data_IF_543119233545
#
_entry.id   IF_543119233545
#
_cell.length_a   1.000
_cell.length_b   1.000
_cell.length_c   1.000
_cell.angle_alpha   90.00
_cell.angle_beta   90.00
_cell.angle_gamma   90.00
#
_symmetry.space_group_name_H-M   'P 1'
#
loop_
_entity.id
_entity.type
_entity.pdbx_description
1 polymer ?
#
# COMPACT_ATOMS: atom_id res chain seq x y z
N UNK A 1 -6.55 -14.02 0.86
CA UNK A 1 -7.18 -13.85 2.07
C UNK A 1 -6.48 -12.50 2.53
N UNK A 2 -7.64 -11.96 3.74
CA UNK A 2 -7.65 -10.62 4.05
C UNK A 2 -6.99 -10.28 5.72
N UNK A 3 -6.38 -9.22 5.58
CA UNK A 3 -5.85 -9.44 6.97
C UNK A 3 -5.92 -7.59 7.80
N UNK A 4 -5.96 -7.36 8.65
CA UNK A 4 -5.88 -6.22 9.72
C UNK A 4 -4.92 -6.26 10.58
N UNK A 5 -3.97 -5.75 10.83
CA UNK A 5 -3.34 -5.93 11.96
C UNK A 5 -2.95 -7.55 12.51
N UNK A 6 -2.67 -8.13 11.62
CA UNK A 6 -2.26 -9.74 11.35
C UNK A 6 -3.47 -10.54 11.91
N UNK A 7 -4.66 -9.84 12.11
CA UNK A 7 -5.95 -10.64 12.35
C UNK A 7 -6.64 -11.01 11.18
N UNK A 8 -6.82 -11.98 11.17
CA UNK A 8 -7.93 -12.91 9.71
C UNK A 8 -8.81 -11.98 9.40
N UNK A 9 -9.54 -11.85 8.49
CA UNK A 9 -10.90 -11.26 8.08
C UNK A 9 -11.46 -12.09 7.27
N UNK A 10 -11.00 -12.53 6.24
CA UNK A 10 -11.71 -13.16 5.60
C UNK A 10 -11.02 -14.05 4.16
N UNK A 11 -11.34 -15.14 3.12
CA UNK A 11 -10.83 -15.27 2.26
C UNK A 11 -11.91 -14.89 1.00
N UNK A 12 -10.84 -15.50 -0.30
CA UNK A 12 -11.94 -15.05 -1.54
C UNK A 12 -11.12 -13.97 -2.66
N UNK A 13 -11.86 -13.94 -3.15
CA UNK A 13 -11.94 -12.90 -4.52
C UNK A 13 -12.32 -11.27 -4.44
N UNK A 14 -13.41 -10.77 -3.29
CA UNK A 14 -13.48 -9.88 -3.00
C UNK A 14 -14.05 -9.86 -1.59
N UNK A 15 -13.52 -8.86 -0.75
CA UNK A 15 -13.56 -8.24 0.91
C UNK A 15 -14.28 -6.86 0.94
N UNK A 16 -15.47 -6.68 1.68
CA UNK A 16 -16.03 -5.64 1.87
C UNK A 16 -15.74 -4.86 3.06
N UNK A 17 -14.78 -3.45 2.93
CA UNK A 17 -15.08 -3.08 4.21
C UNK A 17 -15.86 -1.64 4.67
N UNK A 18 -16.45 -1.58 5.79
CA UNK A 18 -17.72 -1.03 5.44
C UNK A 18 -17.19 0.26 6.21
N UNK A 19 -17.12 1.75 6.17
CA UNK A 19 -16.93 3.11 6.69
C UNK A 19 -17.20 2.64 8.40
N UNK A 20 -18.14 1.79 8.63
CA UNK A 20 -18.53 2.25 9.58
C UNK A 20 -17.79 1.13 10.79
N UNK A 21 -17.20 0.45 10.46
CA UNK A 21 -16.25 -0.54 11.08
C UNK A 21 -14.46 0.26 11.28
N UNK A 22 -14.49 1.12 10.37
CA UNK A 22 -13.46 1.88 9.83
C UNK A 22 -12.68 2.55 12.06
N UNK A 23 -13.98 2.94 12.43
CA UNK A 23 -13.38 4.33 13.63
C UNK A 23 -13.21 5.24 12.92
N UNK A 24 -12.68 6.37 13.36
CA UNK A 24 -11.76 7.72 13.14
C UNK A 24 -10.27 7.08 12.53
N UNK A 25 -9.98 7.47 11.62
CA UNK A 25 -8.66 7.72 11.21
C UNK A 25 -8.20 6.58 9.97
N UNK A 26 -7.33 6.15 10.15
CA UNK A 26 -6.58 5.05 9.00
C UNK A 26 -6.49 3.91 9.02
N UNK A 27 -6.90 3.05 8.41
CA UNK A 27 -6.64 1.56 8.33
C UNK A 27 -5.94 0.76 7.40
N UNK A 28 -5.35 -0.45 7.48
CA UNK A 28 -4.37 -0.65 6.54
C UNK A 28 -5.24 -2.12 6.41
N UNK A 29 -5.37 -2.47 5.15
CA UNK A 29 -5.87 -4.12 4.53
C UNK A 29 -4.46 -4.98 3.82
N UNK A 30 -4.12 -5.45 4.66
CA UNK A 30 -3.20 -6.86 3.82
C UNK A 30 -3.76 -8.07 3.19
N UNK A 31 -3.32 -7.77 1.60
CA UNK A 31 -3.72 -9.31 1.04
C UNK A 31 -3.11 -9.91 0.56
N UNK A 32 -3.01 -10.87 1.07
CA UNK A 32 -2.10 -11.75 0.47
C UNK A 32 -2.78 -13.21 -0.01
N UNK A 33 -1.91 -13.51 -0.80
CA UNK A 33 -2.57 -14.57 -1.79
C UNK A 33 -0.78 -15.54 -1.52
N UNK A 34 -1.71 -17.38 -1.49
CA UNK A 34 -1.00 -18.46 -1.30
C UNK A 34 -1.27 -19.73 -2.16
N UNK A 35 0.00 -20.16 -2.91
CA UNK A 35 -0.23 -21.35 -3.56
C UNK A 35 0.52 -21.93 -2.92
N UNK A 36 0.22 -23.33 -2.84
CA UNK A 36 -0.19 -24.95 -2.12
C UNK A 36 0.71 -24.38 -0.46
N UNK A 37 0.15 -23.97 -0.24
CA UNK A 37 0.61 -23.32 1.23
C UNK A 37 1.67 -22.12 1.21
N UNK A 38 2.24 -21.89 0.66
CA UNK A 38 2.88 -20.91 0.14
C UNK A 38 2.62 -19.41 0.09
N UNK A 39 3.14 -18.12 0.76
CA UNK A 39 2.78 -16.48 0.08
C UNK A 39 3.26 -16.57 -0.96
N UNK A 40 2.52 -16.25 -2.11
CA UNK A 40 3.33 -16.23 -3.75
C UNK A 40 2.85 -14.59 -3.53
N UNK A 41 2.07 -13.86 -2.92
CA UNK A 41 1.48 -12.31 -3.34
C UNK A 41 1.14 -11.88 -1.75
N UNK A 42 2.17 -10.40 -1.76
CA UNK A 42 1.40 -9.67 -0.82
C UNK A 42 0.91 -8.19 -0.87
N UNK A 43 -0.15 -7.71 -0.34
CA UNK A 43 -0.51 -6.29 -0.86
C UNK A 43 -1.35 -5.60 -0.06
N UNK A 44 -0.97 -4.19 0.45
CA UNK A 44 -1.59 -3.55 1.53
C UNK A 44 -2.63 -2.31 0.79
N UNK A 45 -3.69 -1.75 1.27
CA UNK A 45 -4.40 -1.05 0.92
C UNK A 45 -4.67 -0.03 2.22
N UNK A 46 -4.57 0.83 2.12
CA UNK A 46 -4.80 1.28 3.43
C UNK A 46 -6.27 2.72 2.57
N UNK A 47 -7.04 2.94 3.82
CA UNK A 47 -8.38 3.96 3.84
C UNK A 47 -8.03 4.63 4.78
N UNK A 48 -8.21 5.98 4.43
CA UNK A 48 -8.84 6.85 5.41
C UNK A 48 -9.97 7.15 5.62
N UNK A 49 -10.48 7.37 6.93
CA UNK A 49 -11.54 7.68 7.30
C UNK A 49 -11.74 9.34 7.63
N UNK A 50 -12.74 10.23 7.19
CA UNK A 50 -12.42 11.41 7.19
C UNK A 50 -13.85 12.01 8.20
N UNK A 51 -13.75 12.37 9.36
CA UNK A 51 -14.87 12.82 10.29
C UNK A 51 -15.97 13.73 9.72
N UNK A 52 -15.97 14.53 8.68
CA UNK A 52 -16.82 15.88 8.12
C UNK A 52 -17.50 15.53 7.34
N UNK A 53 -17.99 14.19 7.24
CA UNK A 53 -19.06 13.63 6.50
C UNK A 53 -18.36 13.40 4.72
N UNK A 54 -17.47 13.57 4.44
CA UNK A 54 -16.99 13.41 3.67
C UNK A 54 -16.52 12.15 3.26
N UNK A 55 -16.51 11.18 2.04
CA UNK A 55 -16.37 10.04 1.88
C UNK A 55 -15.34 9.38 1.94
N UNK A 56 -15.01 8.63 2.60
CA UNK A 56 -13.98 7.74 2.58
C UNK A 56 -12.86 8.03 1.62
N UNK A 57 -11.15 8.19 1.42
CA UNK A 57 -10.20 8.08 0.72
C UNK A 57 -9.44 6.47 0.60
N UNK A 58 -9.55 6.24 -0.82
CA UNK A 58 -9.09 4.79 -0.76
C UNK A 58 -8.04 4.70 -1.40
N UNK A 59 -6.51 4.01 -1.09
CA UNK A 59 -5.66 4.13 -1.72
C UNK A 59 -5.13 2.63 -2.41
N UNK A 60 -5.00 3.04 -3.28
CA UNK A 60 -4.33 1.77 -4.79
C UNK A 60 -3.29 1.78 -4.60
N UNK A 61 -2.14 0.58 -4.51
CA UNK A 61 -1.07 0.65 -4.97
C UNK A 61 -1.18 0.09 -6.08
N UNK A 62 -0.46 0.96 -7.71
CA UNK A 62 -0.30 -0.01 -8.86
C UNK A 62 0.64 -0.31 -8.95
N UNK A 63 1.18 -1.66 -9.90
CA UNK A 63 2.16 -2.12 -10.31
C UNK A 63 2.31 -1.99 -12.25
N UNK A 64 3.85 -1.24 -12.77
CA UNK A 64 3.79 -1.64 -13.92
C UNK A 64 4.04 -2.80 -14.25
N UNK A 65 4.58 -3.75 -13.98
CA UNK A 65 5.38 -5.00 -13.88
C UNK A 65 5.23 -6.06 -13.08
N UNK A 66 3.77 -5.90 -12.59
CA UNK A 66 3.34 -6.55 -11.40
C UNK A 66 4.05 -7.24 -10.25
N UNK A 67 3.66 -8.21 -9.62
CA UNK A 67 4.18 -8.32 -8.11
C UNK A 67 5.09 -9.21 -8.37
N UNK A 68 5.81 -10.12 -9.25
CA UNK A 68 6.79 -11.75 -9.13
C UNK A 68 7.49 -11.08 -10.71
N UNK A 69 8.78 -11.26 -10.23
CA UNK A 69 10.08 -11.04 -11.00
C UNK A 69 10.67 -12.26 -11.40
N UNK A 70 10.43 -12.05 -12.91
CA UNK A 70 11.01 -13.94 -13.42
C UNK A 70 12.39 -14.25 -13.76
N UNK A 71 13.37 -14.70 -14.21
CA UNK A 71 14.06 -14.98 -15.09
C UNK A 71 15.22 -13.16 -15.11
N UNK A 72 15.29 -12.71 -14.00
CA UNK A 72 16.03 -11.20 -13.60
C UNK A 72 15.89 -10.26 -14.30
N UNK A 73 14.54 -10.48 -14.87
CA UNK A 73 13.51 -9.17 -15.48
C UNK A 73 13.39 -8.45 -14.28
N UNK A 74 14.03 -7.69 -14.03
CA UNK A 74 13.48 -7.54 -12.43
C UNK A 74 13.34 -5.14 -12.53
N UNK A 75 11.92 -5.03 -12.73
CA UNK A 75 11.67 -3.34 -12.39
C UNK A 75 10.89 -3.68 -12.81
N UNK A 76 9.66 -2.83 -11.70
CA UNK A 76 8.61 -2.57 -11.70
C UNK A 76 8.42 -0.88 -10.51
N UNK A 77 7.19 -0.43 -11.53
CA UNK A 77 7.24 1.62 -10.80
C UNK A 77 5.88 0.51 -9.84
N UNK A 78 5.57 1.09 -8.61
CA UNK A 78 4.96 1.02 -7.34
C UNK A 78 4.23 2.55 -8.10
N UNK A 79 2.98 2.98 -8.10
CA UNK A 79 2.59 3.90 -7.75
C UNK A 79 1.19 4.54 -6.71
N UNK A 80 1.08 4.66 -5.89
CA UNK A 80 0.16 5.19 -5.23
C UNK A 80 -0.93 6.20 -5.82
N UNK A 81 -2.43 5.33 -6.04
CA UNK A 81 -3.37 6.31 -6.43
C UNK A 81 -4.51 6.39 -5.34
N UNK A 82 -5.18 7.38 -5.13
CA UNK A 82 -5.74 7.84 -4.22
C UNK A 82 -7.60 8.24 -4.96
N UNK A 83 -8.13 7.68 -4.27
CA UNK A 83 -9.66 7.36 -4.74
C UNK A 83 -10.85 8.28 -4.06
N UNK A 84 -11.68 8.76 -4.08
CA UNK A 84 -12.78 9.45 -3.19
C UNK A 84 -14.35 9.32 -4.01
N UNK A 85 -15.23 8.20 -3.76
CA UNK A 85 -16.24 7.78 -4.52
C UNK A 85 -15.89 7.21 -6.14
N UNK A 86 -15.24 6.40 -6.17
CA UNK A 86 -14.57 5.91 -7.20
C UNK A 86 -13.50 7.14 -8.64
N UNK A 87 -13.31 8.20 -7.98
CA UNK A 87 -13.19 9.08 -8.80
C UNK A 87 -11.73 9.53 -7.90
N UNK A 88 -10.53 9.74 -8.86
CA UNK A 88 -8.95 9.71 -8.98
C UNK A 88 -8.87 10.75 -8.34
N UNK A 89 -8.24 11.43 -6.97
CA UNK A 89 -8.15 12.57 -6.72
C UNK A 89 -6.29 12.65 -6.64
N UNK A 90 -5.76 13.82 -6.43
CA UNK A 90 -4.52 14.45 -5.89
C UNK A 90 -3.47 13.51 -6.98
N UNK A 91 -4.14 13.71 -8.73
CA UNK A 91 -3.14 12.72 -9.68
C UNK A 91 -1.92 13.39 -9.63
N UNK A 92 -1.33 14.24 -9.60
CA UNK A 92 -0.04 14.96 -9.49
C UNK A 92 0.61 14.77 -8.46
N UNK A 93 0.17 14.37 -7.10
CA UNK A 93 0.78 14.26 -6.20
C UNK A 93 1.28 15.38 -5.27
N UNK A 94 0.37 16.74 -5.17
CA UNK A 94 0.56 17.89 -4.92
C UNK A 94 0.13 18.05 -3.28
N UNK A 95 -1.13 17.34 -3.22
CA UNK A 95 -2.27 17.56 -2.02
C UNK A 95 -1.99 16.47 -0.92
N UNK A 96 -1.15 15.91 -1.02
CA UNK A 96 -0.84 14.77 -0.19
C UNK A 96 0.49 14.00 -0.09
N UNK A 97 1.31 14.03 0.99
CA UNK A 97 2.44 13.13 1.09
C UNK A 97 2.76 11.87 1.10
N UNK A 98 3.35 11.30 0.05
CA UNK A 98 3.44 9.74 0.02
C UNK A 98 4.43 9.20 0.65
N UNK A 99 4.49 8.47 1.93
CA UNK A 99 5.84 8.26 2.38
C UNK A 99 5.86 6.13 2.29
N UNK A 100 6.70 6.00 1.39
CA UNK A 100 7.09 4.53 1.43
C UNK A 100 8.16 3.53 2.32
N UNK A 101 7.49 2.40 2.72
CA UNK A 101 8.38 1.74 3.76
C UNK A 101 8.56 -0.02 3.01
N UNK A 102 9.65 -0.47 3.49
CA UNK A 102 9.53 -1.51 2.97
C UNK A 102 9.71 -2.81 4.00
N UNK A 103 9.25 -3.73 3.95
CA UNK A 103 9.43 -5.12 5.16
C UNK A 103 10.65 -6.00 4.39
N UNK A 104 11.21 -6.65 5.02
CA UNK A 104 11.79 -7.57 4.43
C UNK A 104 10.73 -8.79 4.63
N UNK A 105 11.88 -9.91 4.22
CA UNK A 105 11.13 -11.43 4.06
C UNK A 105 10.65 -12.03 5.36
N UNK A 106 11.86 -11.59 5.92
CA UNK A 106 11.62 -11.85 7.65
C UNK A 106 10.70 -11.41 8.67
N UNK A 107 9.52 -10.29 7.90
CA UNK A 107 8.83 -9.25 8.17
C UNK A 107 9.55 -8.70 9.27
N UNK A 108 10.60 -7.99 8.97
CA UNK A 108 11.62 -6.87 10.22
C UNK A 108 11.75 -5.92 9.06
N UNK A 109 11.53 -4.35 9.68
CA UNK A 109 11.47 -3.42 8.48
C UNK A 109 12.48 -3.39 8.34
N UNK A 110 13.04 -2.83 6.97
CA UNK A 110 14.14 -1.91 6.18
C UNK A 110 14.51 -0.99 6.65
N UNK A 111 15.24 -0.91 7.94
CA UNK A 111 15.54 0.27 8.20
C UNK A 111 16.48 1.81 7.23
N UNK A 112 17.76 1.06 6.37
CA UNK A 112 18.24 2.29 5.91
C UNK A 112 17.50 1.89 4.36
N UNK A 113 16.61 1.74 3.48
CA UNK A 113 15.77 1.60 2.48
C UNK A 113 14.23 2.71 3.03
N UNK A 114 13.97 2.64 4.25
CA UNK A 114 12.83 3.13 4.64
C UNK A 114 13.55 4.57 4.74
N UNK A 115 14.97 4.86 5.39
CA UNK A 115 15.32 6.26 5.59
C UNK A 115 15.85 6.96 3.98
N UNK A 116 16.59 6.26 3.34
CA UNK A 116 16.70 6.44 2.00
C UNK A 116 15.32 6.94 1.11
N UNK A 117 14.18 6.35 1.32
CA UNK A 117 12.71 7.00 1.02
C UNK A 117 11.49 7.34 1.66
N UNK A 118 12.39 8.29 2.68
CA UNK A 118 11.42 9.67 3.84
C UNK A 118 11.07 10.49 3.12
N UNK A 119 11.12 10.63 2.10
CA UNK A 119 10.39 11.97 1.10
C UNK A 119 8.99 11.15 0.68
N UNK A 120 8.48 12.74 0.46
CA UNK A 120 7.30 12.10 -0.75
C UNK A 120 7.02 11.65 -2.23
N UNK A 121 7.08 10.82 -2.43
CA UNK A 121 7.11 10.61 -3.55
C UNK A 121 5.15 9.50 -4.39
N UNK A 122 5.04 10.24 -4.71
CA UNK A 122 4.04 9.27 -5.54
C UNK A 122 3.69 7.71 -6.35
N UNK A 123 5.23 7.74 -6.72
CA UNK A 123 5.58 6.78 -7.52
C UNK A 123 7.34 6.27 -7.63
N UNK A 124 7.06 5.11 -7.00
CA UNK A 124 8.67 4.66 -6.69
C UNK A 124 8.77 3.33 -7.67
N UNK A 125 10.67 3.33 -8.34
CA UNK A 125 11.18 2.58 -8.54
C UNK A 125 11.65 1.57 -7.87
N UNK A 126 11.29 0.20 -7.97
CA UNK A 126 11.59 -1.17 -7.51
C UNK A 126 12.10 -1.92 -8.64
N UNK A 127 13.40 -2.37 -7.87
CA UNK A 127 14.52 -3.06 -8.65
C UNK A 127 15.21 -4.38 -8.20
N UNK A 128 15.79 -5.18 -8.88
CA UNK A 128 16.46 -6.55 -7.95
C UNK A 128 16.92 -5.86 -6.54
N UNK A 129 18.39 -5.47 -6.60
CA UNK A 129 18.53 -4.52 -5.72
C UNK A 129 17.72 -4.52 -4.02
N UNK A 130 16.36 -3.84 -4.61
CA UNK A 130 15.06 -3.59 -2.96
C UNK A 130 14.89 -4.63 -3.11
N UNK A 131 14.64 -6.02 -3.47
CA UNK A 131 14.11 -7.11 -3.28
C UNK A 131 14.95 -8.21 -3.09
N UNK A 132 15.26 -9.08 -1.86
CA UNK A 132 15.61 -10.32 -1.98
C UNK A 132 14.75 -11.44 -1.64
N UNK A 133 14.54 -12.19 -2.65
CA UNK A 133 13.55 -13.13 -2.47
C UNK A 133 11.92 -12.60 -2.36
N UNK A 134 11.78 -11.64 -1.53
CA UNK A 134 10.92 -11.18 -1.25
C UNK A 134 10.65 -10.27 -0.17
N UNK A 135 9.81 -9.36 -1.19
CA UNK A 135 9.77 -7.82 0.21
C UNK A 135 8.01 -7.40 0.29
N UNK A 136 7.20 -6.23 1.22
CA UNK A 136 6.41 -5.83 1.17
C UNK A 136 6.73 -4.09 1.64
N UNK A 137 6.12 -3.87 0.81
CA UNK A 137 6.07 -2.81 0.34
C UNK A 137 4.50 -1.92 0.85
N UNK A 138 5.25 -0.77 1.71
CA UNK A 138 3.20 0.20 2.05
C UNK A 138 3.43 1.54 1.79
N UNK A 139 2.78 2.40 1.12
CA UNK A 139 2.69 3.67 1.38
C UNK A 139 1.95 4.22 2.17
N UNK A 140 2.52 5.07 2.99
CA UNK A 140 1.35 5.95 4.15
C UNK A 140 1.05 7.51 3.32
N UNK A 141 0.25 7.80 3.46
CA UNK A 141 -0.66 9.03 3.01
C UNK A 141 -1.48 10.01 4.02
N UNK A 142 -0.01 10.88 3.47
CA UNK A 142 -1.15 11.99 4.80
C UNK A 142 -1.06 13.74 3.75
N UNK A 143 -2.38 13.74 4.37
CA UNK A 143 -2.82 15.23 4.09
C UNK A 143 -2.14 16.41 4.22
N UNK A 144 -1.66 17.61 3.48
CA UNK A 144 -0.37 18.73 3.30
C UNK A 144 -1.58 19.58 3.52
N UNK A 145 -2.17 19.38 2.58
CA UNK A 145 -3.17 21.14 2.43
C UNK A 145 -3.16 21.97 3.37
N UNK A 146 -3.35 21.28 4.68
CA UNK A 146 -3.77 22.28 5.69
C UNK A 146 -2.65 22.93 6.93
N UNK A 147 -1.50 22.39 6.28
CA UNK A 147 -0.63 22.83 6.94
C UNK A 147 0.15 24.44 7.06
N UNK A 148 -0.82 24.96 7.87
CA UNK A 148 -0.65 26.47 7.91
C UNK A 148 0.76 26.72 9.39
#
# INVERSE_FOLDING_TARGET
MYFQNETFLGEGDRYTVRASSMGGGTQTITVKAYVSGELVISQQITFANVLDGVSPIKIEILTTNGNTFKNNVIGTTLTAKLYREDEEIDKDGTDFCYIWTKTNEDETPDREWNQDHSYSQKSIRITEVDVFRRATFSCLVEYIGNRI
#
